data_IF_190682534349
#
_entry.id   IF_190682534349
#
_cell.length_a   1.000
_cell.length_b   1.000
_cell.length_c   1.000
_cell.angle_alpha   90.00
_cell.angle_beta   90.00
_cell.angle_gamma   90.00
#
_symmetry.space_group_name_H-M   'P 1'
#
loop_
_entity.id
_entity.type
_entity.pdbx_description
1 polymer ?
#
# COMPACT_ATOMS: atom_id res chain seq x y z
N UNK A 1 26.91 -30.37 19.88
CA UNK A 1 25.82 -30.18 20.38
C UNK A 1 24.62 -29.49 19.46
N UNK A 2 23.51 -30.53 19.24
CA UNK A 2 22.71 -29.56 18.13
C UNK A 2 21.94 -29.08 18.84
N UNK A 3 22.00 -27.86 17.87
CA UNK A 3 21.06 -26.42 18.15
C UNK A 3 19.54 -26.71 17.67
N UNK A 4 18.36 -26.87 18.52
CA UNK A 4 16.96 -27.15 17.89
C UNK A 4 16.41 -25.95 18.03
N UNK A 5 16.40 -24.87 16.94
CA UNK A 5 15.28 -24.28 16.93
C UNK A 5 14.28 -24.29 16.92
N UNK A 6 13.03 -23.89 17.49
CA UNK A 6 11.72 -24.44 17.36
C UNK A 6 11.10 -23.15 16.64
N UNK A 7 10.73 -23.65 15.06
CA UNK A 7 10.25 -22.66 14.27
C UNK A 7 8.73 -22.60 15.06
N UNK A 8 7.89 -21.87 15.49
CA UNK A 8 6.43 -21.34 16.33
C UNK A 8 5.64 -20.89 14.64
N UNK A 9 4.94 -22.27 14.15
CA UNK A 9 4.11 -21.82 12.97
C UNK A 9 2.99 -21.50 13.32
N UNK A 10 2.63 -19.99 13.41
CA UNK A 10 1.12 -20.13 13.67
C UNK A 10 0.02 -19.91 12.50
N UNK A 11 -1.11 -21.12 12.30
CA UNK A 11 -1.96 -21.11 11.14
C UNK A 11 -2.40 -19.67 10.90
N UNK A 12 -1.88 -19.30 9.60
CA UNK A 12 -3.03 -18.21 8.97
C UNK A 12 -3.99 -18.20 8.91
N UNK A 13 -5.13 -17.68 10.27
CA UNK A 13 -6.59 -17.58 10.24
C UNK A 13 -6.91 -16.87 9.35
N UNK A 14 -7.59 -17.43 8.21
CA UNK A 14 -8.28 -16.03 7.43
C UNK A 14 -9.55 -15.89 7.94
N UNK A 15 -9.37 -14.46 8.51
CA UNK A 15 -11.03 -14.38 9.46
C UNK A 15 -11.48 -13.58 7.95
N UNK A 16 -12.50 -13.85 7.25
CA UNK A 16 -12.89 -12.92 6.39
C UNK A 16 -14.64 -13.63 6.12
N UNK A 17 -15.73 -12.89 6.37
CA UNK A 17 -17.03 -13.45 5.64
C UNK A 17 -17.24 -13.82 4.42
N UNK A 18 -17.56 -15.11 4.41
CA UNK A 18 -17.73 -15.72 2.99
C UNK A 18 -19.26 -15.26 2.50
N UNK A 19 -18.84 -14.51 1.27
CA UNK A 19 -19.09 -14.09 -0.20
C UNK A 19 -18.18 -14.06 -0.87
N UNK A 20 -18.25 -15.21 -2.16
CA UNK A 20 -17.31 -15.31 -2.92
C UNK A 20 -17.38 -14.45 -3.64
N UNK A 21 -16.42 -13.47 -3.41
CA UNK A 21 -16.34 -12.02 -4.33
C UNK A 21 -16.13 -12.69 -5.91
N UNK A 22 -16.83 -12.83 -7.04
CA UNK A 22 -16.20 -13.08 -8.04
C UNK A 22 -15.81 -11.83 -8.77
N UNK A 23 -14.19 -12.09 -9.18
CA UNK A 23 -13.32 -11.15 -9.87
C UNK A 23 -14.40 -10.51 -11.41
N UNK A 24 -14.82 -9.27 -11.42
CA UNK A 24 -15.06 -9.03 -12.86
C UNK A 24 -14.16 -9.73 -13.81
N UNK A 25 -14.93 -10.53 -14.77
CA UNK A 25 -14.36 -11.15 -15.66
C UNK A 25 -13.42 -10.37 -16.64
N UNK A 26 -13.63 -9.07 -16.64
CA UNK A 26 -13.86 -8.30 -17.76
C UNK A 26 -13.75 -6.37 -17.00
N UNK A 27 -12.93 -6.30 -16.23
CA UNK A 27 -12.07 -5.14 -15.84
C UNK A 27 -11.17 -4.72 -16.84
N UNK A 28 -11.78 -3.41 -17.79
CA UNK A 28 -10.67 -3.06 -18.60
C UNK A 28 -8.96 -2.47 -18.12
N UNK A 29 -8.18 -2.56 -18.98
CA UNK A 29 -6.72 -2.47 -18.46
C UNK A 29 -6.54 -0.96 -18.14
N UNK A 30 -7.47 0.29 -18.86
CA UNK A 30 -7.22 1.49 -18.66
C UNK A 30 -8.17 1.62 -17.14
N UNK A 31 -8.63 1.10 -16.82
CA UNK A 31 -9.52 0.83 -15.38
C UNK A 31 -8.77 0.00 -14.09
N UNK A 32 -7.55 -0.13 -14.14
CA UNK A 32 -7.02 -1.37 -13.36
C UNK A 32 -5.49 -0.44 -12.88
N UNK A 33 -5.58 0.08 -11.52
CA UNK A 33 -4.69 0.87 -10.53
C UNK A 33 -3.83 0.11 -10.50
N UNK A 34 -3.99 -1.49 -9.91
CA UNK A 34 -2.86 -2.45 -9.22
C UNK A 34 -3.47 -3.67 -9.84
N UNK A 35 -2.75 -4.60 -10.01
CA UNK A 35 -3.23 -6.07 -10.47
C UNK A 35 -2.49 -7.07 -10.35
N UNK A 36 -2.24 -8.12 -9.63
CA UNK A 36 -0.87 -8.99 -9.74
C UNK A 36 -1.78 -10.32 -9.04
N UNK A 37 -1.16 -11.18 -9.27
CA UNK A 37 -1.25 -12.96 -8.41
C UNK A 37 -0.31 -12.82 -7.67
N UNK A 38 -0.99 -13.45 -6.22
CA UNK A 38 -0.49 -13.79 -5.53
C UNK A 38 0.34 -12.80 -4.59
N UNK A 39 1.37 -12.54 -3.61
CA UNK A 39 2.36 -11.05 -2.81
C UNK A 39 1.31 -9.90 -2.38
N UNK A 40 0.23 -10.81 -1.95
CA UNK A 40 -0.65 -9.87 -1.13
C UNK A 40 -1.58 -10.58 0.30
N UNK A 41 -1.78 -9.93 1.33
CA UNK A 41 -2.09 -10.33 2.53
C UNK A 41 -3.38 -9.84 3.07
N UNK A 42 -4.35 -10.05 3.72
CA UNK A 42 -5.72 -9.68 4.30
C UNK A 42 -6.93 -10.38 4.09
N UNK A 43 -6.63 -11.58 3.65
CA UNK A 43 -7.98 -12.23 3.20
C UNK A 43 -8.50 -11.73 1.57
N UNK A 44 -9.89 -12.66 1.63
CA UNK A 44 -10.89 -11.95 0.70
C UNK A 44 -11.19 -10.65 1.23
N UNK A 45 -11.33 -9.38 0.41
CA UNK A 45 -12.03 -7.95 0.62
C UNK A 45 -12.53 -7.74 -1.03
N UNK A 46 -13.56 -6.81 -0.56
CA UNK A 46 -13.91 -5.93 -1.60
C UNK A 46 -14.31 -4.91 -0.89
N UNK A 47 -13.31 -3.74 -1.01
CA UNK A 47 -13.02 -2.08 -0.17
C UNK A 47 -13.56 -1.30 -0.87
N UNK A 48 -14.11 -0.11 -0.92
CA UNK A 48 -14.24 1.51 -1.86
C UNK A 48 -12.67 1.99 -1.00
N UNK A 49 -11.45 2.65 -1.75
CA UNK A 49 -11.11 3.04 -1.39
C UNK A 49 -11.39 5.32 -1.41
N UNK A 50 -11.08 6.03 -0.59
CA UNK A 50 -11.48 7.51 -0.17
C UNK A 50 -10.04 7.87 -0.92
N UNK A 51 -8.74 7.55 -0.17
CA UNK A 51 -7.86 8.18 -0.48
C UNK A 51 -6.71 7.52 -0.90
N UNK A 52 -5.64 7.84 -1.68
CA UNK A 52 -4.69 6.95 -2.07
C UNK A 52 -3.18 8.01 -1.56
N UNK A 53 -2.96 7.65 -0.67
CA UNK A 53 -1.68 8.04 0.02
C UNK A 53 -0.49 7.54 -1.01
N UNK A 54 0.80 7.72 -1.90
CA UNK A 54 1.57 7.21 -2.93
C UNK A 54 2.75 8.29 -2.24
N UNK A 55 4.06 7.67 -2.01
CA UNK A 55 4.93 8.41 -2.00
C UNK A 55 6.25 6.98 -3.11
N UNK A 56 6.49 8.79 -3.95
CA UNK A 56 7.63 8.10 -5.47
C UNK A 56 8.39 7.10 -5.21
N UNK A 57 8.82 6.29 -5.27
CA UNK A 57 10.18 5.61 -4.92
C UNK A 57 11.19 6.31 -5.61
N UNK A 58 11.35 6.74 -6.85
CA UNK A 58 12.86 7.37 -8.04
C UNK A 58 12.70 8.88 -6.75
N UNK A 59 12.02 9.73 -6.57
CA UNK A 59 11.72 10.79 -6.06
C UNK A 59 12.04 10.42 -4.70
N UNK A 60 11.86 9.71 -3.69
CA UNK A 60 12.25 9.27 -2.52
C UNK A 60 13.63 8.90 -2.60
N UNK A 61 13.95 8.04 -3.52
CA UNK A 61 15.51 7.59 -3.39
C UNK A 61 16.42 8.28 -3.54
N UNK A 62 16.32 9.76 -4.01
CA UNK A 62 17.42 10.59 -4.14
C UNK A 62 17.24 11.68 -2.95
N UNK A 63 16.35 11.38 -2.09
CA UNK A 63 16.44 12.18 -0.69
C UNK A 63 17.44 12.28 -0.12
N UNK A 64 18.10 13.13 0.63
CA UNK A 64 18.93 13.21 1.99
C UNK A 64 18.64 11.70 3.00
N UNK A 65 19.26 11.53 3.62
CA UNK A 65 19.06 10.46 5.30
C UNK A 65 17.85 11.23 6.17
N UNK A 66 17.89 12.76 6.44
CA UNK A 66 17.26 13.83 6.82
C UNK A 66 16.20 13.76 6.59
N UNK A 67 15.78 13.88 5.28
CA UNK A 67 14.16 14.37 4.51
C UNK A 67 13.80 13.00 4.49
N UNK A 68 14.51 11.53 4.35
CA UNK A 68 13.59 10.17 4.15
C UNK A 68 12.82 10.17 5.96
N UNK A 69 13.58 10.59 7.20
CA UNK A 69 12.77 10.70 7.83
C UNK A 69 12.19 11.54 8.27
N UNK A 70 12.06 12.68 7.37
CA UNK A 70 10.89 13.73 7.44
C UNK A 70 9.54 12.98 6.69
N UNK A 71 9.79 12.42 5.85
CA UNK A 71 8.97 11.16 5.20
C UNK A 71 8.12 10.96 5.60
N UNK A 72 8.89 10.05 6.88
CA UNK A 72 8.40 8.75 7.72
C UNK A 72 7.08 9.56 8.55
N UNK A 73 7.88 10.99 9.09
CA UNK A 73 6.61 11.70 9.91
C UNK A 73 5.86 12.21 9.11
N UNK A 74 6.16 12.85 7.62
CA UNK A 74 4.63 13.13 7.44
C UNK A 74 3.39 12.12 6.80
N UNK A 75 4.49 10.96 6.98
CA UNK A 75 3.53 10.08 6.82
C UNK A 75 2.95 9.52 8.37
N UNK A 76 3.26 9.39 9.26
CA UNK A 76 2.58 9.71 10.39
C UNK A 76 1.54 10.54 11.06
N UNK A 77 1.68 11.90 10.25
CA UNK A 77 1.02 13.49 10.29
C UNK A 77 -0.55 12.41 9.38
N UNK A 78 -0.45 12.32 8.60
CA UNK A 78 -1.27 11.74 7.61
C UNK A 78 -1.71 10.95 8.02
N UNK A 79 -1.46 9.85 8.37
CA UNK A 79 -1.58 8.55 9.19
C UNK A 79 -2.81 8.88 10.39
N UNK A 80 -2.52 9.84 10.89
CA UNK A 80 -3.37 10.65 12.57
C UNK A 80 -4.72 11.73 11.67
N UNK A 81 -4.42 12.26 10.45
CA UNK A 81 -5.63 12.79 9.68
C UNK A 81 -6.75 11.56 9.41
N UNK A 82 -6.14 10.33 9.15
CA UNK A 82 -7.02 9.38 8.63
C UNK A 82 -8.49 9.38 9.61
N UNK A 83 -8.34 9.44 10.84
CA UNK A 83 -9.01 9.61 11.84
C UNK A 83 -9.48 8.12 12.51
N UNK A 84 -10.81 7.78 11.80
CA UNK A 84 -11.16 6.29 11.67
C UNK A 84 -11.49 5.83 10.44
N UNK A 85 -10.68 4.62 10.46
CA UNK A 85 -10.20 3.66 8.87
C UNK A 85 -11.83 3.73 8.43
N UNK A 86 -12.74 3.18 8.88
CA UNK A 86 -13.86 3.31 8.05
C UNK A 86 -14.42 4.35 7.40
N UNK A 87 -14.23 5.62 8.32
CA UNK A 87 -14.80 6.50 7.17
C UNK A 87 -13.95 7.89 6.28
N UNK A 88 -12.47 6.94 6.16
CA UNK A 88 -11.93 7.38 4.92
C UNK A 88 -10.56 6.40 5.10
N UNK A 89 -11.17 5.36 3.79
CA UNK A 89 -10.54 4.07 3.85
C UNK A 89 -9.37 4.40 3.11
N UNK A 90 -8.23 4.61 3.30
CA UNK A 90 -7.00 5.06 2.88
C UNK A 90 -5.75 3.87 2.45
N UNK A 91 -5.43 3.83 1.12
CA UNK A 91 -4.08 2.67 0.59
C UNK A 91 -3.23 3.98 0.83
N UNK A 92 -2.38 3.51 1.72
CA UNK A 92 -0.72 3.85 1.52
C UNK A 92 0.42 3.20 0.52
N UNK A 93 1.17 3.89 -0.32
CA UNK A 93 1.65 3.07 -1.21
C UNK A 93 3.01 3.66 -1.09
N UNK A 94 4.25 3.00 -1.39
CA UNK A 94 5.37 3.51 -0.99
C UNK A 94 6.83 2.78 -1.08
N UNK A 95 8.18 3.06 -1.50
CA UNK A 95 9.18 2.29 -1.87
C UNK A 95 9.53 1.27 -0.43
N UNK A 96 9.96 0.02 -1.04
CA UNK A 96 10.45 -0.84 0.11
C UNK A 96 10.31 -1.07 1.08
N UNK A 97 10.63 -1.30 2.37
CA UNK A 97 10.21 -1.83 3.52
C UNK A 97 9.47 -0.58 3.95
N UNK A 98 8.59 -1.14 4.79
CA UNK A 98 8.03 -0.04 5.48
C UNK A 98 8.80 -0.55 7.13
N UNK A 99 9.16 0.32 7.75
CA UNK A 99 9.94 0.21 9.34
C UNK A 99 11.09 -0.26 8.95
N UNK A 100 11.84 -0.08 7.85
CA UNK A 100 13.13 -0.35 7.77
C UNK A 100 14.32 0.51 9.01
N UNK A 101 14.96 -0.09 9.62
CA UNK A 101 16.72 1.03 9.91
C UNK A 101 16.96 1.49 9.25
N UNK A 102 17.06 1.33 7.83
CA UNK A 102 18.23 1.53 6.50
C UNK A 102 17.39 2.20 5.71
N UNK A 103 17.25 3.68 5.69
CA UNK A 103 16.16 4.25 4.61
C UNK A 103 16.44 4.68 3.24
N UNK A 104 17.33 3.43 2.84
CA UNK A 104 17.90 3.24 1.65
C UNK A 104 17.01 2.28 0.81
N UNK A 105 16.51 1.57 1.71
CA UNK A 105 15.85 0.32 1.40
C UNK A 105 14.09 0.43 1.69
N UNK A 106 13.51 1.73 2.06
CA UNK A 106 12.59 1.73 2.68
C UNK A 106 12.57 3.26 3.76
N UNK A 107 10.96 3.02 3.80
CA UNK A 107 10.48 4.06 4.61
C UNK A 107 10.78 3.45 6.50
N UNK A 108 11.45 4.49 7.09
CA UNK A 108 11.33 3.87 8.66
C UNK A 108 10.49 4.67 9.67
N UNK A 109 9.30 4.16 9.24
CA UNK A 109 7.92 4.25 9.84
C UNK A 109 8.02 3.53 10.73
N UNK A 110 7.52 4.08 12.23
CA UNK A 110 6.98 2.36 13.02
C UNK A 110 5.71 2.43 13.04
N UNK A 111 4.77 1.62 13.18
CA UNK A 111 3.50 1.08 12.83
C UNK A 111 2.72 2.35 13.00
N UNK A 112 2.90 2.86 14.69
CA UNK A 112 1.86 4.02 14.84
C UNK A 112 1.79 5.02 14.07
N UNK A 113 3.10 5.01 12.98
CA UNK A 113 2.35 5.81 11.69
C UNK A 113 2.05 5.39 10.34
N UNK A 114 1.49 4.35 10.62
CA UNK A 114 0.92 3.62 9.41
C UNK A 114 -0.39 2.61 9.52
N UNK A 115 -0.62 2.51 11.04
CA UNK A 115 -1.83 1.61 11.86
C UNK A 115 -3.22 2.22 11.65
N UNK A 116 -3.41 3.42 11.02
CA UNK A 116 -5.07 3.80 10.84
C UNK A 116 -5.19 3.49 9.04
N UNK A 117 -4.06 2.99 8.11
CA UNK A 117 -4.46 2.62 6.86
C UNK A 117 -5.23 1.31 6.33
N UNK A 118 -5.98 1.26 5.77
CA UNK A 118 -7.04 0.46 5.28
C UNK A 118 -5.79 -0.64 4.32
N UNK A 119 -5.24 -0.37 3.61
CA UNK A 119 -4.13 -1.32 2.74
C UNK A 119 -2.68 -0.72 2.53
N UNK A 120 -1.84 -1.37 2.76
CA UNK A 120 -0.55 -0.56 2.62
C UNK A 120 0.23 -1.81 1.16
N UNK A 121 0.97 -1.48 0.55
CA UNK A 121 1.59 -1.54 -0.36
C UNK A 121 2.98 -0.91 -0.22
N UNK A 122 4.02 -2.26 -0.60
CA UNK A 122 5.87 -1.69 -0.48
C UNK A 122 5.66 -2.46 -2.14
N UNK A 123 6.16 -1.19 -2.81
CA UNK A 123 7.17 -1.25 -4.07
C UNK A 123 8.34 -1.74 -4.28
N UNK A 124 8.59 -2.51 -5.14
CA UNK A 124 9.86 -2.95 -5.71
C UNK A 124 9.98 -1.97 -6.41
N UNK A 125 11.29 -1.00 -6.40
CA UNK A 125 12.08 -0.20 -7.39
C UNK A 125 13.81 -0.75 -7.53
N UNK A 126 14.28 -0.53 -8.41
CA UNK A 126 15.62 -0.57 -8.88
C UNK A 126 15.86 0.71 -9.18
N UNK A 127 17.07 0.96 -8.02
CA UNK A 127 18.07 1.94 -8.02
C UNK A 127 19.40 1.41 -8.37
N UNK A 128 19.79 1.76 -9.24
CA UNK A 128 21.12 1.06 -9.78
C UNK A 128 21.19 -0.48 -9.75
N UNK A 129 21.79 -1.16 -9.04
CA UNK A 129 22.20 -2.30 -8.83
C UNK A 129 21.49 -3.22 -7.31
N UNK A 130 20.84 -2.29 -6.37
CA UNK A 130 19.79 -2.57 -5.59
C UNK A 130 18.41 -2.89 -5.73
N UNK A 131 18.03 -4.13 -6.06
CA UNK A 131 16.98 -4.11 -5.32
C UNK A 131 16.56 -4.21 -3.93
N UNK A 132 15.69 -3.79 -3.62
CA UNK A 132 15.35 -3.61 -1.83
C UNK A 132 14.40 -5.11 -2.25
N UNK A 133 14.96 -6.25 -1.47
CA UNK A 133 14.49 -7.21 -1.12
C UNK A 133 12.86 -6.36 -0.36
N UNK A 134 11.95 -7.13 -0.54
CA UNK A 134 10.32 -6.40 -0.11
C UNK A 134 9.98 -7.26 1.50
N UNK A 135 9.80 -7.18 2.69
CA UNK A 135 9.64 -7.41 3.61
C UNK A 135 8.38 -8.23 3.79
N UNK A 136 7.88 -8.09 2.57
CA UNK A 136 6.21 -8.90 3.00
C UNK A 136 5.41 -8.69 4.34
N UNK A 137 5.89 -7.69 4.73
CA UNK A 137 5.28 -7.17 5.57
C UNK A 137 5.94 -7.67 7.23
N UNK A 138 6.98 -8.00 7.15
CA UNK A 138 7.28 -9.19 8.22
C UNK A 138 7.27 -8.52 9.45
N UNK A 139 7.77 -7.37 9.04
CA UNK A 139 8.32 -6.55 10.19
C UNK A 139 6.99 -6.26 11.42
N UNK A 140 5.80 -5.91 10.72
CA UNK A 140 4.51 -5.57 11.14
C UNK A 140 3.41 -6.41 10.94
N UNK A 141 3.72 -7.70 10.90
CA UNK A 141 2.66 -8.96 10.11
C UNK A 141 1.66 -9.13 11.12
N UNK A 142 2.06 -9.46 12.59
CA UNK A 142 1.39 -9.34 13.55
C UNK A 142 0.31 -8.41 13.98
N UNK A 143 0.75 -7.01 13.81
CA UNK A 143 0.31 -6.01 14.51
C UNK A 143 -1.05 -5.53 12.61
N UNK A 144 -0.37 -5.96 11.70
CA UNK A 144 -1.41 -5.63 10.17
C UNK A 144 -2.57 -6.86 10.51
N UNK A 145 -2.24 -8.40 10.94
CA UNK A 145 -3.49 -9.13 10.80
C UNK A 145 -3.97 -8.46 11.95
N UNK A 146 -3.55 -8.56 13.52
CA UNK A 146 -4.60 -7.75 14.34
C UNK A 146 -5.42 -6.65 13.84
N UNK A 147 -4.80 -5.74 13.16
CA UNK A 147 -5.41 -4.44 12.79
C UNK A 147 -6.35 -4.82 11.66
N UNK A 148 -6.62 -5.62 11.01
CA UNK A 148 -7.18 -6.20 9.31
C UNK A 148 -6.66 -5.18 8.49
N UNK A 149 -5.37 -4.52 8.40
CA UNK A 149 -4.86 -3.83 7.28
C UNK A 149 -4.12 -4.94 6.31
N UNK A 150 -4.82 -4.65 4.87
CA UNK A 150 -4.97 -5.22 3.45
C UNK A 150 -3.16 -4.92 3.00
N UNK A 151 -2.61 -5.75 2.97
CA UNK A 151 -0.81 -5.93 3.01
C UNK A 151 -0.97 -6.62 1.29
N UNK A 152 0.03 -5.29 0.47
CA UNK A 152 0.41 -6.09 -0.98
C UNK A 152 1.86 -5.33 -1.03
N UNK A 153 2.50 -6.52 -1.86
CA UNK A 153 4.30 -6.67 -2.39
C UNK A 153 3.55 -6.55 -3.64
N UNK A 154 4.14 -5.37 -4.66
CA UNK A 154 3.75 -4.60 -5.56
C UNK A 154 5.32 -4.92 -6.57
N UNK A 155 5.34 -5.52 -7.25
CA UNK A 155 6.39 -5.40 -8.55
C UNK A 155 6.08 -5.35 -9.79
N UNK A 156 6.06 -4.44 -10.34
CA UNK A 156 5.84 -3.36 -11.48
C UNK A 156 6.43 -4.19 -12.57
N UNK A 157 8.01 -4.40 -12.53
CA UNK A 157 8.48 -4.72 -13.12
C UNK A 157 8.36 -6.46 -13.35
N UNK A 158 7.43 -7.13 -12.57
CA UNK A 158 7.05 -8.83 -12.88
C UNK A 158 5.86 -8.64 -14.26
N UNK A 159 5.97 -10.09 -14.71
CA UNK A 159 5.34 -9.96 -15.90
C UNK A 159 3.64 -10.47 -14.73
N UNK A 160 2.91 -9.85 -15.62
CA UNK A 160 1.22 -10.09 -14.97
C UNK A 160 1.21 -9.00 -14.18
N UNK A 161 1.82 -8.13 -13.60
CA UNK A 161 1.74 -7.20 -12.62
C UNK A 161 1.44 -6.01 -13.76
N UNK A 162 -0.01 -5.04 -13.25
CA UNK A 162 -0.88 -3.87 -13.98
C UNK A 162 0.09 -3.01 -12.54
N UNK A 163 0.78 -1.90 -12.49
CA UNK A 163 0.95 -0.79 -11.48
C UNK A 163 0.85 0.66 -12.23
N UNK A 164 -0.20 1.33 -12.49
CA UNK A 164 -0.44 2.37 -13.06
C UNK A 164 -0.41 3.65 -12.67
N UNK A 165 1.05 3.79 -12.29
CA UNK A 165 1.38 4.69 -11.69
C UNK A 165 1.11 6.43 -12.33
N UNK A 166 0.99 6.77 -13.74
CA UNK A 166 0.33 7.35 -14.30
C UNK A 166 -0.75 7.84 -14.28
N UNK A 167 -1.79 7.16 -13.42
CA UNK A 167 -2.97 7.34 -13.03
C UNK A 167 -3.29 8.10 -11.97
N UNK A 168 -2.20 7.57 -11.19
CA UNK A 168 -2.45 8.19 -9.77
C UNK A 168 -1.26 9.79 -10.00
N UNK A 169 -0.09 9.50 -10.49
CA UNK A 169 0.38 10.77 -11.09
C UNK A 169 -0.57 12.16 -11.95
N UNK A 170 -1.28 11.62 -12.44
CA UNK A 170 -2.41 12.43 -13.25
C UNK A 170 -3.42 13.31 -12.39
N UNK A 171 -3.81 12.51 -10.75
CA UNK A 171 -4.56 13.16 -10.21
C UNK A 171 -4.18 14.21 -8.98
N UNK A 172 -5.33 14.82 -8.62
CA UNK A 172 -4.47 16.38 -8.09
C UNK A 172 -4.34 16.07 -6.68
N UNK A 173 -3.04 16.55 -6.50
CA UNK A 173 -1.99 16.76 -4.85
C UNK A 173 -2.69 17.47 -4.24
N UNK A 174 -3.50 16.80 -2.88
CA UNK A 174 -3.93 17.74 -2.22
C UNK A 174 -2.68 17.88 -0.86
N UNK A 175 -1.77 17.19 -0.93
CA UNK A 175 -0.77 17.19 0.37
C UNK A 175 -0.41 18.71 0.60
N UNK A 176 -0.52 20.06 0.05
CA UNK A 176 -0.08 21.19 0.39
C UNK A 176 -1.44 21.51 1.24
N UNK A 177 -2.92 21.06 0.60
CA UNK A 177 -3.92 21.79 1.35
C UNK A 177 -3.99 21.21 3.07
N UNK A 178 -3.44 19.60 3.07
CA UNK A 178 -3.56 19.15 4.56
C UNK A 178 -2.47 19.48 5.13
N UNK A 179 -1.21 19.74 4.75
CA UNK A 179 0.02 19.31 5.13
C UNK A 179 0.70 21.06 4.60
N UNK A 180 0.10 21.87 4.88
CA UNK A 180 1.32 23.25 5.02
C UNK A 180 2.47 23.53 4.49
N UNK A 181 2.62 22.89 5.76
CA UNK A 181 3.84 23.02 6.67
C UNK A 181 5.27 22.10 5.46
N UNK A 182 4.67 21.09 5.25
CA UNK A 182 5.21 19.67 4.34
C UNK A 182 4.64 19.95 2.96
N UNK A 183 4.53 21.07 2.51
CA UNK A 183 3.99 21.10 0.99
C UNK A 183 5.12 20.91 -0.04
N UNK A 184 6.53 21.25 0.76
CA UNK A 184 8.18 21.09 0.38
C UNK A 184 8.33 19.55 -0.35
N UNK A 185 7.40 18.64 0.14
CA UNK A 185 7.35 17.26 -0.18
C UNK A 185 6.72 16.69 -1.24
N UNK A 186 5.33 17.56 -2.16
CA UNK A 186 4.49 17.56 -2.60
C UNK A 186 5.18 17.06 -4.15
N UNK A 187 6.08 16.87 -4.65
CA UNK A 187 7.16 16.32 -5.63
C UNK A 187 7.67 14.76 -5.33
N UNK A 188 7.16 14.61 -4.15
CA UNK A 188 7.74 13.25 -3.67
C UNK A 188 6.47 12.54 -2.77
N UNK A 189 5.58 13.02 -2.44
CA UNK A 189 4.36 12.28 -1.95
C UNK A 189 3.15 13.15 -2.39
N UNK A 190 2.23 12.43 -2.46
CA UNK A 190 0.93 12.46 -3.35
C UNK A 190 -0.39 11.79 -2.47
N UNK A 191 -1.32 13.21 -2.32
CA UNK A 191 -2.58 12.43 -1.25
C UNK A 191 -3.13 12.58 -2.80
N UNK A 192 -3.96 11.66 -2.89
CA UNK A 192 -5.04 11.87 -4.08
C UNK A 192 -6.44 11.07 -3.11
N UNK A 193 -7.29 12.29 -3.46
CA UNK A 193 -8.72 12.16 -2.93
C UNK A 193 -9.10 11.60 -4.00
N UNK A 194 -10.05 10.55 -3.73
CA UNK A 194 -10.26 9.27 -5.02
C UNK A 194 -11.94 9.25 -4.67
N UNK A 195 -12.61 9.76 -3.99
CA UNK A 195 -14.12 9.72 -3.44
C UNK A 195 -15.28 9.42 -4.81
N UNK A 196 -14.66 10.39 -5.47
CA UNK A 196 -15.37 10.91 -6.71
C UNK A 196 -15.32 9.89 -7.97
N UNK A 197 -13.93 8.77 -8.16
CA UNK A 197 -13.46 7.97 -8.81
C UNK A 197 -13.88 6.12 -8.65
N UNK A 198 -14.39 6.49 -7.96
CA UNK A 198 -15.19 4.68 -7.12
C UNK A 198 -14.11 3.59 -6.63
N UNK A 199 -13.02 4.19 -6.62
CA UNK A 199 -11.67 3.43 -6.53
C UNK A 199 -12.05 1.82 -5.68
N UNK A 200 -11.75 0.99 -6.32
CA UNK A 200 -12.24 -0.28 -4.89
C UNK A 200 -10.98 -1.38 -5.44
N UNK A 201 -10.59 -1.85 -3.74
CA UNK A 201 -9.36 -2.72 -3.91
C UNK A 201 -9.99 -4.29 -3.56
N UNK A 202 -9.84 -5.05 -4.43
CA UNK A 202 -10.65 -6.23 -4.17
C UNK A 202 -9.60 -7.94 -4.46
N UNK A 203 -9.69 -8.65 -3.61
CA UNK A 203 -9.11 -9.72 -3.73
C UNK A 203 -9.78 -10.94 -3.10
N UNK A 204 -9.34 -12.57 -4.05
CA UNK A 204 -9.23 -13.59 -3.66
C UNK A 204 -8.79 -14.71 -3.70
N UNK A 205 -8.41 -14.93 -2.46
CA UNK A 205 -7.64 -15.22 -1.67
C UNK A 205 -7.71 -17.15 -2.05
N UNK A 206 -8.72 -17.36 -2.68
CA UNK A 206 -8.41 -19.00 -3.25
C UNK A 206 -8.32 -18.97 -4.80
N UNK A 207 -8.36 -17.62 -5.64
CA UNK A 207 -7.83 -17.92 -6.64
C UNK A 207 -6.56 -16.95 -6.57
N UNK A 208 -5.92 -16.30 -5.45
CA UNK A 208 -4.83 -15.91 -5.50
C UNK A 208 -4.60 -14.23 -6.27
N UNK A 209 -5.58 -14.04 -6.47
CA UNK A 209 -6.04 -12.73 -7.12
C UNK A 209 -6.30 -10.97 -6.51
N UNK A 210 -5.42 -10.59 -6.76
CA UNK A 210 -5.78 -8.99 -6.12
C UNK A 210 -5.74 -8.16 -7.58
N UNK A 211 -7.15 -7.43 -7.55
CA UNK A 211 -7.15 -6.33 -8.55
C UNK A 211 -7.45 -4.60 -7.84
N UNK A 212 -6.97 -3.37 -7.80
CA UNK A 212 -7.04 -2.54 -7.62
C UNK A 212 -7.61 -1.43 -8.58
N UNK A 213 -9.27 -1.37 -9.05
CA UNK A 213 -9.58 -0.86 -10.05
C UNK A 213 -10.69 0.26 -10.11
N UNK A 214 -10.77 1.43 -11.23
CA UNK A 214 -12.18 1.98 -11.11
C UNK A 214 -13.55 1.28 -11.46
N UNK A 215 -14.61 1.77 -10.34
CA UNK A 215 -15.61 1.38 -10.48
C UNK A 215 -16.06 2.09 -11.68
N UNK A 216 -17.74 1.76 -12.51
CA UNK A 216 -18.21 1.85 -13.43
C UNK A 216 -19.30 2.92 -12.57
N UNK A 217 -19.60 3.96 -13.08
CA UNK A 217 -20.24 5.02 -12.87
C UNK A 217 -21.69 4.28 -13.10
N UNK A 218 -22.21 3.70 -12.02
CA UNK A 218 -23.82 3.99 -12.27
C UNK A 218 -24.20 2.17 -11.97
N UNK A 219 -23.51 1.49 -11.26
CA UNK A 219 -24.45 0.17 -11.03
C UNK A 219 -24.56 0.38 -9.10
N UNK A 220 -25.98 0.01 -8.63
CA UNK A 220 -26.49 0.25 -7.27
C UNK A 220 -25.82 -0.79 -6.78
#
# INVERSE_FOLDING_TARGET
DPRINLLQCRPFQTKGHYSRVELPEKISRSRMLIRQDANFMGGSVYQAISRVIYIDPRAYSGLPLTEKHEIARLTGKLNRRIGKREAMPTVLLGPGRWGTTTPAMGVPVTFSEINNMTAIGEIAYQDGALIPDLSFGTHFFQDMVEMDIFYMAIYPEKEGVVFNVQWIKKQPNILADLMPDDARFAGVVRVCDVRAKDVRLMSDIVTQKMICFLGEAGRP
#
